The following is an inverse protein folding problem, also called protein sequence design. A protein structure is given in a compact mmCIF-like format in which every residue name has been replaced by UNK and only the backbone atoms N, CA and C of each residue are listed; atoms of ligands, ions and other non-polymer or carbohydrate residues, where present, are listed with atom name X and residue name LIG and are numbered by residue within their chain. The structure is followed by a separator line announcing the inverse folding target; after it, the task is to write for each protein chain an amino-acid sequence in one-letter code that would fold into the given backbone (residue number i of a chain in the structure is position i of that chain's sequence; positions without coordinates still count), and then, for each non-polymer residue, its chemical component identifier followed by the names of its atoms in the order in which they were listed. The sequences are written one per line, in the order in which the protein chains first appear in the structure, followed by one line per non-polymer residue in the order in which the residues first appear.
data_IF_145647526632
#
_entry.id   IF_145647526632
#
_cell.length_a   1.000
_cell.length_b   1.000
_cell.length_c   1.000
_cell.angle_alpha   90.00
_cell.angle_beta   90.00
_cell.angle_gamma   90.00
#
_symmetry.space_group_name_H-M   'P 1'
#
loop_
_entity.id
_entity.type
_entity.pdbx_description
1 polymer ?
#
# COMPACT_ATOMS: atom_id res chain seq x y z
N UNK A 1 -16.38 13.96 7.37
CA UNK A 1 -15.52 13.74 6.40
C UNK A 1 -14.45 13.08 7.25
N UNK A 2 -14.33 11.79 7.22
CA UNK A 2 -13.48 10.77 7.55
C UNK A 2 -12.31 9.70 6.87
N UNK A 3 -12.65 9.28 5.88
CA UNK A 3 -11.71 8.59 4.51
C UNK A 3 -10.93 9.00 4.01
N UNK A 4 -11.29 9.98 4.10
CA UNK A 4 -9.67 10.74 3.25
C UNK A 4 -8.22 10.34 4.10
N UNK A 5 -8.24 10.83 5.26
CA UNK A 5 -6.87 11.15 6.49
C UNK A 5 -6.45 9.73 6.39
N UNK A 6 -7.26 8.50 6.76
CA UNK A 6 -6.61 7.14 6.54
C UNK A 6 -5.74 6.83 5.21
N UNK A 7 -6.39 6.94 4.39
CA UNK A 7 -5.76 7.23 2.92
C UNK A 7 -4.09 7.55 3.37
N UNK A 8 -4.55 8.88 3.26
CA UNK A 8 -3.56 9.98 3.17
C UNK A 8 -1.98 9.14 4.26
N UNK A 9 -2.80 8.89 5.82
CA UNK A 9 -1.95 8.28 6.68
C UNK A 9 -1.00 6.77 5.97
N UNK A 10 -1.89 6.33 5.50
CA UNK A 10 -1.00 5.07 5.24
C UNK A 10 -0.47 5.28 3.45
N UNK A 11 -0.62 6.23 2.52
CA UNK A 11 0.21 6.54 1.82
C UNK A 11 1.54 7.02 2.23
N UNK A 12 1.52 8.38 3.42
CA UNK A 12 2.79 9.03 3.36
C UNK A 12 3.40 7.78 4.21
N UNK A 13 3.33 6.50 4.69
CA UNK A 13 3.83 5.63 5.77
C UNK A 13 4.75 4.61 4.57
N UNK A 14 3.78 4.64 3.77
CA UNK A 14 3.81 3.61 2.41
C UNK A 14 5.12 4.23 2.17
N UNK A 15 5.28 5.57 1.29
CA UNK A 15 6.09 6.22 0.92
C UNK A 15 7.34 6.44 1.46
N UNK A 16 7.12 6.22 2.85
CA UNK A 16 8.72 6.61 3.71
C UNK A 16 9.19 5.32 4.15
N UNK A 17 9.09 3.93 3.13
CA UNK A 17 9.13 2.28 3.30
C UNK A 17 8.96 2.10 4.79
N UNK A 18 7.89 3.15 5.94
CA UNK A 18 7.61 2.40 7.20
C UNK A 18 6.89 0.83 6.94
N UNK A 19 6.08 0.72 6.19
CA UNK A 19 4.74 -0.30 6.20
C UNK A 19 5.23 -0.66 4.98
N UNK A 20 4.57 -2.20 4.98
CA UNK A 20 4.64 -2.61 3.83
C UNK A 20 2.64 -1.91 2.48
N UNK A 21 2.87 -2.49 1.28
CA UNK A 21 1.60 -2.18 1.33
C UNK A 21 0.44 -2.84 1.38
N UNK A 22 0.26 -3.98 1.69
CA UNK A 22 -0.59 -4.61 2.50
C UNK A 22 -0.68 -4.08 3.80
N UNK A 23 -0.35 -3.27 4.58
CA UNK A 23 -0.32 -2.70 6.01
C UNK A 23 -1.17 -1.36 5.81
N UNK A 24 -0.62 -0.70 4.59
CA UNK A 24 -1.10 -0.09 4.53
C UNK A 24 -2.22 0.18 3.88
N UNK A 25 -2.91 -0.90 3.06
CA UNK A 25 -4.39 -1.11 2.72
C UNK A 25 -5.10 -1.42 3.71
N UNK A 26 -4.44 -2.04 4.97
CA UNK A 26 -5.30 -2.30 6.19
C UNK A 26 -5.78 -1.05 6.83
N UNK A 27 -4.39 -0.28 6.80
CA UNK A 27 -4.62 1.15 7.57
C UNK A 27 -5.63 1.81 6.67
N UNK A 28 -5.91 1.93 5.63
CA UNK A 28 -6.99 2.95 4.65
C UNK A 28 -7.98 2.09 4.96
N UNK A 29 -8.33 0.89 5.37
CA UNK A 29 -9.23 -0.09 5.34
C UNK A 29 -9.91 -0.40 3.62
N UNK A 30 -9.01 -0.01 3.24
CA UNK A 30 -8.96 -0.86 1.41
C UNK A 30 -8.88 -2.02 1.11
N UNK A 31 -9.64 -2.77 0.25
CA UNK A 31 -8.58 -4.23 -0.54
C UNK A 31 -7.43 -4.00 -1.00
N UNK A 32 -6.48 -4.56 -0.60
CA UNK A 32 -4.84 -4.46 -1.30
C UNK A 32 -5.43 -3.94 -2.82
N UNK A 33 -5.90 -4.61 -3.44
CA UNK A 33 -6.44 -4.12 -5.43
C UNK A 33 -6.96 -2.79 -5.15
N UNK A 34 -7.59 -2.11 -4.45
CA UNK A 34 -8.15 -1.25 -4.28
C UNK A 34 -6.80 0.28 -4.21
N UNK A 35 -6.26 -0.50 -3.18
CA UNK A 35 -5.42 1.07 -2.91
C UNK A 35 -4.10 0.21 -3.66
N UNK A 36 -4.01 -0.55 -4.04
CA UNK A 36 -2.77 -0.51 -5.90
C UNK A 36 -3.27 0.59 -6.64
N UNK A 37 -4.80 0.58 -6.96
CA UNK A 37 -5.44 1.19 -7.83
C UNK A 37 -4.81 3.14 -7.57
N UNK A 38 -5.36 3.38 -5.94
CA UNK A 38 -5.04 4.60 -5.46
C UNK A 38 -3.54 4.83 -5.94
N UNK A 39 -2.74 3.98 -5.35
CA UNK A 39 -1.42 4.49 -5.64
C UNK A 39 -0.52 4.40 -7.06
N UNK A 40 -1.05 3.92 -7.79
CA UNK A 40 -1.20 4.08 -9.16
C UNK A 40 -1.56 5.37 -10.14
N UNK A 41 -3.09 5.24 -9.63
CA UNK A 41 -3.70 6.83 -10.36
C UNK A 41 -3.23 8.10 -9.48
N UNK A 42 -2.31 7.74 -8.40
CA UNK A 42 -1.19 9.14 -7.53
C UNK A 42 -0.09 9.46 -8.42
N UNK A 43 0.32 7.97 -9.36
CA UNK A 43 1.15 7.86 -9.48
C UNK A 43 2.81 7.64 -8.66
N UNK A 44 2.17 7.59 -7.58
CA UNK A 44 3.52 6.98 -6.55
C UNK A 44 3.97 6.31 -6.94
N UNK A 45 5.58 6.12 -7.67
CA UNK A 45 6.36 4.89 -7.96
C UNK A 45 6.52 4.05 -7.28
N UNK A 46 6.00 2.95 -7.24
CA UNK A 46 6.22 1.76 -6.70
C UNK A 46 7.31 1.30 -6.84
N UNK A 47 8.28 1.79 -5.60
CA UNK A 47 9.32 1.03 -4.97
C UNK A 47 8.77 -0.63 -5.02
N UNK A 48 8.16 -0.76 -5.98
CA UNK A 48 7.71 -2.27 -5.82
C UNK A 48 9.38 -3.08 -6.34
N UNK A 49 10.54 -3.03 -5.56
CA UNK A 49 11.27 -3.83 -5.48
C UNK A 49 10.56 -5.83 -5.89
N UNK A 50 10.93 -5.97 -6.75
CA UNK A 50 10.17 -7.79 -7.01
C UNK A 50 10.80 -8.49 -5.77
N UNK A 51 11.36 -8.00 -4.71
CA UNK A 51 11.29 -8.38 -2.87
C UNK A 51 10.20 -8.79 -2.50
N UNK A 52 9.62 -7.63 -2.86
CA UNK A 52 7.98 -7.38 -2.27
C UNK A 52 6.66 -8.24 -2.33
N UNK A 53 7.29 -8.53 -3.63
CA UNK A 53 6.18 -9.13 -4.90
C UNK A 53 6.79 -10.70 -3.86
N UNK A 54 7.65 -11.17 -4.10
CA UNK A 54 8.53 -12.15 -3.85
C UNK A 54 7.58 -12.97 -1.97
N UNK A 55 7.84 -11.88 -0.96
CA UNK A 55 7.50 -12.11 0.44
C UNK A 55 6.12 -12.16 0.74
N UNK A 56 5.48 -11.22 0.01
CA UNK A 56 3.64 -11.75 -0.31
C UNK A 56 3.14 -12.80 -1.03
N UNK A 57 4.13 -13.56 -1.97
CA UNK A 57 3.91 -15.20 -2.78
C UNK A 57 4.12 -15.53 -1.48
N UNK A 58 5.44 -15.65 -0.97
CA UNK A 58 5.64 -16.35 -0.07
C UNK A 58 4.98 -16.58 0.98
N UNK A 59 3.86 -15.86 1.41
CA UNK A 59 3.22 -15.77 2.21
C UNK A 59 1.86 -16.65 2.08
N UNK A 60 1.55 -16.95 0.60
CA UNK A 60 0.48 -17.58 -0.15
C UNK A 60 0.26 -19.34 0.26
N UNK A 61 1.75 -19.69 0.27
CA UNK A 61 2.14 -21.07 0.12
C UNK A 61 2.18 -21.91 1.91
#
# INVERSE_FOLDING_TARGET
MKKCKKIDIALKKFTRNEITVSTAAKIAGLPLTTFLDVLSNKKIRFHYGLKELQEDFERLI
#
